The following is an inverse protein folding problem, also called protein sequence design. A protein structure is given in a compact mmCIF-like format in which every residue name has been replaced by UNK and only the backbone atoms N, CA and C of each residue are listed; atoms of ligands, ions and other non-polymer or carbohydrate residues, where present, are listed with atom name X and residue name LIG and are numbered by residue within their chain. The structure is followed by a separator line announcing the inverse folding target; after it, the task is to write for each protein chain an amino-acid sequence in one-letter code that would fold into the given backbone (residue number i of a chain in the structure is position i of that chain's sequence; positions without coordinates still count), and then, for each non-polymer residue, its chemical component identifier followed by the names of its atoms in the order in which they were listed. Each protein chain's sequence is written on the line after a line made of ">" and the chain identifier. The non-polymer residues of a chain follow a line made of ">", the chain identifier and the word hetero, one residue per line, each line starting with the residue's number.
data_IF_551060105261
#
_entry.id   IF_551060105261
#
_cell.length_a   1.000
_cell.length_b   1.000
_cell.length_c   1.000
_cell.angle_alpha   90.00
_cell.angle_beta   90.00
_cell.angle_gamma   90.00
#
_symmetry.space_group_name_H-M   'P 1'
#
loop_
_entity.id
_entity.type
_entity.pdbx_description
1 polymer ?
#
# COMPACT_ATOMS: atom_id res chain seq x y z
N UNK A 1 -7.56 -5.43 -11.03
CA UNK A 1 -7.77 -5.47 -9.46
C UNK A 1 -8.32 -6.56 -9.01
N UNK A 2 -9.75 -7.18 -9.23
CA UNK A 2 -9.88 -8.43 -9.40
C UNK A 2 -9.12 -9.32 -9.47
N UNK A 3 -8.99 -9.65 -10.60
CA UNK A 3 -8.04 -10.64 -11.07
C UNK A 3 -6.79 -10.88 -10.23
N UNK A 4 -5.91 -9.37 -9.31
CA UNK A 4 -4.95 -9.65 -8.73
C UNK A 4 -5.77 -10.60 -7.07
N UNK A 5 -7.04 -9.56 -7.01
CA UNK A 5 -7.25 -10.08 -5.48
C UNK A 5 -7.82 -11.60 -5.03
N UNK A 6 -7.93 -12.05 -5.82
CA UNK A 6 -8.77 -13.11 -6.46
C UNK A 6 -8.16 -14.66 -6.98
N UNK A 7 -7.33 -14.26 -8.12
CA UNK A 7 -6.15 -15.04 -8.94
C UNK A 7 -4.63 -14.75 -8.50
N UNK A 8 -4.53 -14.22 -7.73
CA UNK A 8 -3.33 -13.75 -7.09
C UNK A 8 -2.37 -14.74 -6.20
N UNK A 9 -3.29 -15.84 -5.82
CA UNK A 9 -2.69 -16.48 -4.80
C UNK A 9 -3.38 -17.81 -4.66
N UNK A 10 -2.88 -18.91 -4.44
CA UNK A 10 -3.27 -19.87 -4.42
C UNK A 10 -4.80 -19.98 -3.46
N UNK A 11 -5.70 -20.99 -3.81
CA UNK A 11 -7.24 -20.92 -2.94
C UNK A 11 -6.48 -21.55 -1.89
N UNK A 12 -5.35 -22.57 -1.01
CA UNK A 12 -5.15 -22.71 0.17
C UNK A 12 -4.41 -21.49 0.38
N UNK A 13 -3.47 -20.41 0.18
CA UNK A 13 -3.04 -19.28 0.82
C UNK A 13 -4.40 -18.12 1.36
N UNK A 14 -5.56 -18.33 -0.03
CA UNK A 14 -6.61 -17.78 0.68
C UNK A 14 -6.98 -17.78 1.69
N UNK A 15 -7.34 -19.34 1.58
CA UNK A 15 -8.08 -20.31 2.82
C UNK A 15 -7.12 -19.88 4.47
N UNK A 16 -6.04 -19.88 4.22
CA UNK A 16 -4.78 -19.49 5.42
C UNK A 16 -5.16 -18.33 6.07
N UNK A 17 -4.95 -17.36 4.95
CA UNK A 17 -4.79 -15.81 5.13
C UNK A 17 -6.40 -15.42 6.07
N UNK A 18 -7.57 -16.18 5.74
CA UNK A 18 -8.76 -16.09 6.00
C UNK A 18 -8.41 -16.83 7.69
N UNK A 19 -8.48 -17.66 7.81
CA UNK A 19 -7.96 -18.98 9.22
C UNK A 19 -7.40 -17.74 10.01
N UNK A 20 -5.94 -17.01 9.10
CA UNK A 20 -5.41 -15.98 10.35
C UNK A 20 -6.19 -14.94 10.70
N UNK A 21 -6.96 -14.39 9.84
CA UNK A 21 -7.93 -13.05 10.72
C UNK A 21 -8.56 -13.94 11.66
N UNK A 22 -9.41 -15.11 11.08
CA UNK A 22 -10.79 -15.70 11.98
C UNK A 22 -10.06 -15.80 13.29
N UNK A 23 -8.84 -16.31 13.54
CA UNK A 23 -7.91 -16.66 14.63
C UNK A 23 -7.67 -15.45 15.66
N UNK A 24 -7.43 -14.50 14.55
CA UNK A 24 -6.71 -13.17 15.61
C UNK A 24 -7.59 -12.10 15.01
N UNK A 25 -9.13 -11.99 15.35
CA UNK A 25 -9.92 -10.89 14.75
C UNK A 25 -9.84 -9.83 15.79
N UNK A 26 -9.96 -9.80 16.93
CA UNK A 26 -9.29 -9.04 17.91
C UNK A 26 -8.27 -8.00 17.86
N UNK A 27 -6.88 -8.52 17.42
CA UNK A 27 -5.46 -7.83 16.96
C UNK A 27 -6.05 -7.39 15.54
N UNK A 28 -6.86 -8.02 14.83
CA UNK A 28 -7.10 -7.46 13.53
C UNK A 28 -7.71 -6.57 13.92
N UNK A 29 -8.86 -6.08 14.20
CA UNK A 29 -9.76 -4.94 14.58
C UNK A 29 -8.97 -3.87 15.70
N UNK A 30 -7.66 -4.22 16.80
CA UNK A 30 -7.37 -3.00 17.14
C UNK A 30 -6.10 -2.33 15.64
N UNK A 31 -5.56 -3.15 15.31
CA UNK A 31 -4.69 -2.73 13.81
C UNK A 31 -5.61 -1.56 12.82
N UNK A 32 -6.69 -2.12 12.87
CA UNK A 32 -7.09 -1.69 11.69
C UNK A 32 -7.86 0.02 12.26
N UNK A 33 -7.90 -0.01 13.91
CA UNK A 33 -8.64 1.19 14.58
C UNK A 33 -7.38 1.90 14.03
N UNK A 34 -6.04 1.39 14.89
CA UNK A 34 -4.64 2.04 14.52
C UNK A 34 -4.36 2.56 12.74
N UNK A 35 -4.58 2.18 12.25
CA UNK A 35 -4.75 2.52 11.22
C UNK A 35 -5.64 3.58 10.25
N UNK A 36 -6.84 3.23 11.37
CA UNK A 36 -7.94 4.13 11.15
C UNK A 36 -7.88 5.67 11.80
N UNK A 37 -7.25 5.27 12.87
CA UNK A 37 -6.80 6.88 13.71
C UNK A 37 -5.57 7.28 12.73
N UNK A 38 -4.59 6.81 12.56
CA UNK A 38 -3.32 7.40 11.68
C UNK A 38 -3.90 8.09 10.44
N UNK A 39 -4.64 7.29 9.38
CA UNK A 39 -5.35 7.65 8.33
C UNK A 39 -6.18 9.67 8.78
N UNK A 40 -6.99 9.11 9.70
CA UNK A 40 -7.69 10.54 9.92
C UNK A 40 -6.40 12.10 10.15
N UNK A 41 -5.32 11.04 11.14
CA UNK A 41 -4.58 12.40 11.48
C UNK A 41 -3.15 13.02 10.19
N UNK A 42 -3.62 11.71 9.08
CA UNK A 42 -3.23 12.16 7.87
C UNK A 42 -1.88 11.72 7.93
N UNK A 43 -1.11 10.80 8.98
CA UNK A 43 0.49 10.44 9.64
C UNK A 43 0.65 8.86 8.67
N UNK A 44 0.90 9.46 7.43
CA UNK A 44 1.55 8.43 6.55
C UNK A 44 2.97 7.37 6.79
N UNK A 45 3.60 8.36 7.77
CA UNK A 45 4.64 7.48 8.97
C UNK A 45 4.12 6.50 9.36
N UNK A 46 2.98 6.62 10.14
CA UNK A 46 2.69 5.60 11.02
C UNK A 46 2.03 4.48 10.41
N UNK A 47 1.00 5.17 9.39
CA UNK A 47 0.22 3.76 8.12
C UNK A 47 1.31 2.91 7.69
N UNK A 48 2.55 3.59 7.32
CA UNK A 48 3.57 2.90 6.77
C UNK A 48 3.98 1.87 8.12
N UNK A 49 4.79 2.13 9.30
CA UNK A 49 4.75 1.38 10.13
C UNK A 49 3.79 0.32 10.10
N UNK A 50 2.61 0.36 11.05
CA UNK A 50 1.59 -0.49 11.08
C UNK A 50 1.78 -1.40 10.04
N UNK A 51 1.67 -0.77 8.41
CA UNK A 51 1.61 -2.05 7.11
C UNK A 51 2.58 -2.93 6.98
N UNK A 52 3.84 -2.36 7.43
CA UNK A 52 5.04 -2.93 7.71
C UNK A 52 5.31 -3.63 8.19
N UNK A 53 4.80 -3.61 9.98
CA UNK A 53 4.81 -4.82 11.06
C UNK A 53 4.43 -6.38 10.37
N UNK A 54 5.25 -7.66 11.05
CA UNK A 54 5.37 -8.77 10.61
C UNK A 54 5.43 -9.27 12.27
N UNK A 55 4.16 -10.52 12.16
CA UNK A 55 4.20 -11.44 13.45
C UNK A 55 5.23 -12.75 12.91
N UNK A 56 6.09 -12.78 12.09
CA UNK A 56 6.69 -13.88 11.35
C UNK A 56 6.45 -15.04 11.28
N UNK A 57 5.25 -15.26 11.16
CA UNK A 57 4.64 -16.28 10.59
C UNK A 57 4.16 -16.38 9.66
N UNK A 58 2.92 -17.73 9.72
CA UNK A 58 2.59 -18.00 8.25
C UNK A 58 1.03 -16.82 7.59
N UNK A 59 1.07 -15.92 8.69
CA UNK A 59 -0.05 -14.54 8.43
C UNK A 59 0.49 -13.49 7.43
N UNK A 60 1.62 -13.29 7.70
CA UNK A 60 2.34 -12.42 6.99
C UNK A 60 1.91 -12.12 5.86
N UNK A 61 1.84 -11.25 4.99
CA UNK A 61 1.87 -10.92 4.05
C UNK A 61 3.34 -11.05 3.07
N UNK A 62 3.34 -12.24 2.01
CA UNK A 62 4.58 -12.14 0.96
C UNK A 62 4.95 -11.05 0.04
N UNK A 63 6.19 -10.91 0.40
CA UNK A 63 6.71 -10.07 -0.88
C UNK A 63 6.30 -9.86 -1.93
N UNK A 64 5.81 -10.89 -2.30
CA UNK A 64 5.01 -10.95 -4.44
C UNK A 64 4.08 -10.26 -3.99
N UNK A 65 3.00 -10.74 -2.86
CA UNK A 65 1.59 -9.79 -2.58
C UNK A 65 1.33 -8.59 -2.56
N UNK A 66 2.43 -8.32 -1.54
CA UNK A 66 2.49 -6.52 -1.70
C UNK A 66 3.67 -6.21 -2.28
N UNK A 67 4.25 -6.67 -4.04
CA UNK A 67 4.75 -6.14 -5.25
C UNK A 67 3.40 -6.06 -5.73
N UNK A 68 2.67 -7.07 -6.18
CA UNK A 68 1.82 -7.55 -7.05
C UNK A 68 0.72 -6.17 -6.73
N UNK A 69 0.26 -5.72 -5.49
CA UNK A 69 -0.88 -5.23 -4.74
C UNK A 69 -0.59 -3.36 -4.93
N UNK A 70 0.68 -3.19 -4.04
CA UNK A 70 1.15 -2.00 -4.56
C UNK A 70 2.58 -1.76 -5.12
N UNK A 71 3.57 -2.22 -4.83
CA UNK A 71 4.87 -1.73 -5.69
C UNK A 71 4.82 -1.83 -7.28
N UNK A 72 4.93 -2.91 -8.01
CA UNK A 72 4.62 -2.76 -9.32
C UNK A 72 3.59 -1.86 -9.62
N UNK A 73 2.01 -1.72 -9.09
CA UNK A 73 1.60 -0.77 -9.93
C UNK A 73 1.88 0.82 -9.42
N UNK A 74 2.79 0.99 -8.30
CA UNK A 74 3.61 2.50 -8.02
C UNK A 74 4.47 2.75 -9.38
N UNK A 75 5.08 1.86 -9.21
CA UNK A 75 6.41 1.58 -10.48
C UNK A 75 5.68 1.81 -11.58
N UNK A 76 4.94 1.27 -12.80
CA UNK A 76 4.02 1.62 -13.53
C UNK A 76 3.02 2.91 -13.83
N UNK A 77 2.99 3.48 -12.45
CA UNK A 77 2.61 4.79 -12.15
C UNK A 77 3.43 6.05 -12.12
N UNK A 78 4.36 5.48 -11.97
CA UNK A 78 5.94 6.72 -11.68
C UNK A 78 6.47 6.62 -13.16
N UNK A 79 6.19 5.65 -14.07
CA UNK A 79 6.64 6.08 -15.36
C UNK A 79 5.39 6.51 -16.40
N UNK A 80 4.52 6.28 -15.92
CA UNK A 80 3.38 7.20 -16.81
C UNK A 80 2.87 8.48 -16.31
N UNK A 81 2.88 8.97 -14.87
CA UNK A 81 2.82 9.97 -14.78
C UNK A 81 3.59 11.48 -15.03
N UNK A 82 5.16 11.38 -15.50
CA UNK A 82 5.47 12.48 -15.66
C UNK A 82 4.80 12.87 -17.52
N UNK A 83 4.73 11.85 -18.57
CA UNK A 83 3.69 12.36 -19.84
C UNK A 83 2.81 13.09 -19.85
N UNK A 84 1.88 12.67 -18.43
CA UNK A 84 -0.05 12.94 -18.10
C UNK A 84 0.67 14.45 -17.71
N UNK A 85 1.53 14.81 -16.69
CA UNK A 85 1.29 15.82 -15.76
C UNK A 85 2.39 16.92 -16.49
N UNK A 86 3.12 16.99 -17.48
CA UNK A 86 3.65 17.51 -18.62
C UNK A 86 2.63 18.22 -19.66
N UNK A 87 1.19 17.40 -20.14
CA UNK A 87 0.35 18.29 -20.88
C UNK A 87 -0.89 18.62 -20.25
N UNK A 88 -0.88 18.25 -18.78
CA UNK A 88 -1.27 19.38 -18.10
C UNK A 88 -1.82 18.95 -16.63
N UNK A 89 -2.25 20.16 -16.10
CA UNK A 89 -2.26 20.10 -14.80
C UNK A 89 -3.01 18.93 -14.01
N UNK A 90 -3.00 17.63 -13.06
CA UNK A 90 -3.19 16.73 -13.14
C UNK A 90 -3.70 16.53 -12.03
N UNK A 91 -5.08 16.14 -11.37
CA UNK A 91 -5.36 15.71 -10.16
C UNK A 91 -5.15 13.87 -9.86
N UNK A 92 -4.18 13.47 -8.96
CA UNK A 92 -3.92 11.90 -9.32
C UNK A 92 -4.38 11.44 -7.82
N UNK A 93 -5.63 10.60 -7.61
CA UNK A 93 -5.77 9.37 -6.63
C UNK A 93 -5.42 8.21 -6.67
N UNK A 94 -4.59 8.04 -5.44
CA UNK A 94 -4.62 6.85 -5.02
C UNK A 94 -4.79 6.16 -3.39
N UNK A 95 -4.48 5.17 -3.21
CA UNK A 95 -4.94 4.69 -1.60
C UNK A 95 -3.65 5.06 -0.75
N UNK A 96 -3.89 5.74 0.23
CA UNK A 96 -2.70 6.41 0.90
C UNK A 96 -1.40 5.43 1.19
N UNK A 97 -1.69 4.05 1.21
CA UNK A 97 -0.86 2.94 1.23
C UNK A 97 0.25 2.95 0.35
N UNK A 98 -0.05 3.70 -0.96
CA UNK A 98 1.10 3.82 -2.26
C UNK A 98 1.81 5.30 -1.91
N UNK A 99 1.85 5.82 -1.07
CA UNK A 99 2.50 7.25 -1.22
C UNK A 99 3.72 6.79 -0.34
N UNK A 100 3.69 6.13 1.06
CA UNK A 100 5.27 6.04 1.71
C UNK A 100 6.12 4.88 1.54
N UNK A 101 7.53 5.36 2.05
CA UNK A 101 7.94 4.39 1.71
C UNK A 101 9.21 4.28 0.59
N UNK A 102 9.90 3.68 0.09
CA UNK A 102 11.01 3.66 -0.99
C UNK A 102 10.72 3.27 -1.84
N UNK A 103 9.62 2.50 -2.14
CA UNK A 103 8.86 1.86 -3.29
C UNK A 103 7.84 2.83 -3.21
N UNK A 104 7.53 3.67 -2.62
CA UNK A 104 6.50 4.81 -2.28
C UNK A 104 6.08 5.61 -3.62
N UNK A 105 5.18 5.79 -3.97
CA UNK A 105 4.58 7.00 -5.23
C UNK A 105 5.58 8.34 -5.09
N UNK A 106 5.66 9.03 -3.67
CA UNK A 106 6.59 9.66 -3.58
C UNK A 106 7.96 9.88 -3.67
N UNK A 107 8.40 9.00 -3.20
CA UNK A 107 9.97 8.69 -3.41
C UNK A 107 10.53 8.59 -5.00
N UNK A 108 9.41 7.78 -5.53
CA UNK A 108 9.55 7.70 -7.04
C UNK A 108 9.58 8.64 -7.74
N UNK A 109 8.45 9.29 -7.48
CA UNK A 109 8.42 11.05 -8.24
C UNK A 109 9.52 11.84 -7.40
N UNK A 110 9.95 11.69 -6.51
CA UNK A 110 11.03 12.63 -5.87
C UNK A 110 12.41 12.28 -6.81
N UNK A 111 12.71 10.81 -6.92
CA UNK A 111 14.02 10.18 -7.92
C UNK A 111 14.00 10.47 -8.92
N UNK A 112 12.96 10.79 -9.90
CA UNK A 112 12.33 11.68 -11.05
C UNK A 112 12.67 13.35 -11.29
N UNK A 113 13.24 13.97 -9.85
CA UNK A 113 13.25 15.54 -9.88
C UNK A 113 12.20 15.81 -9.52
N UNK A 114 10.89 15.76 -9.65
CA UNK A 114 9.52 16.16 -8.49
C UNK A 114 9.56 16.81 -7.64
N UNK A 115 8.96 18.32 -7.07
CA UNK A 115 9.31 18.53 -5.71
C UNK A 115 7.65 18.37 -5.14
N UNK A 116 7.92 17.83 -4.27
CA UNK A 116 6.38 17.38 -3.62
C UNK A 116 6.15 18.00 -2.07
N UNK A 117 5.41 18.56 -1.95
CA UNK A 117 5.02 19.43 -0.58
C UNK A 117 4.00 19.25 -0.47
N UNK A 118 3.65 18.93 0.97
CA UNK A 118 2.28 18.42 1.58
C UNK A 118 1.21 19.65 1.88
N UNK A 119 0.02 19.79 0.87
CA UNK A 119 -0.98 20.74 1.39
C UNK A 119 -1.29 20.40 2.62
N UNK A 120 -2.07 21.25 3.47
CA UNK A 120 -2.42 21.82 4.89
C UNK A 120 -3.87 22.08 4.91
#
# INVERSE_FOLDING_TARGET
>A
QFNLLFNGSSLQRQAQLLMCTLNNIEAEVENLKKLTNAYMKQDLNTMFKISEERKGNQCDALPSEEDALIYNRNKIWAEKLPAIMKAAPTFVAVGALHLPGEKGLLKLLKSQGYTIEPVK
#
